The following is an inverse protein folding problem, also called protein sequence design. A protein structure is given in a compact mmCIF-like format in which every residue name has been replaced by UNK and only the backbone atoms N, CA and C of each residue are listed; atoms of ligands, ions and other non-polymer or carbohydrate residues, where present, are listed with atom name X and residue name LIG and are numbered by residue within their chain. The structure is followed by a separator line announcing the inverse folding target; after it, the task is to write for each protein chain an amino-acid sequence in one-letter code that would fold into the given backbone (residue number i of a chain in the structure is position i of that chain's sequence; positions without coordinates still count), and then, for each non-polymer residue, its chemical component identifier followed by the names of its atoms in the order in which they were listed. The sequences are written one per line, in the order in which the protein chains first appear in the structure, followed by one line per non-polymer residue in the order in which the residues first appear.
data_IF_125780153963
#
_entry.id   IF_125780153963
#
_cell.length_a   1.000
_cell.length_b   1.000
_cell.length_c   1.000
_cell.angle_alpha   90.00
_cell.angle_beta   90.00
_cell.angle_gamma   90.00
#
_symmetry.space_group_name_H-M   'P 1'
#
loop_
_entity.id
_entity.type
_entity.pdbx_description
1 polymer ?
#
# COMPACT_ATOMS: atom_id res chain seq x y z
N UNK A 1 -5.54 14.45 13.88
CA UNK A 1 -4.63 13.76 15.10
C UNK A 1 -4.19 14.38 16.52
N UNK A 2 -3.93 13.47 16.99
CA UNK A 2 -3.79 13.83 18.86
C UNK A 2 -4.03 12.48 19.55
N UNK A 3 -4.08 12.80 20.60
CA UNK A 3 -3.49 11.72 22.08
C UNK A 3 -4.92 11.16 22.36
N UNK A 4 -5.86 10.92 21.36
CA UNK A 4 -6.63 10.16 21.38
C UNK A 4 -6.76 9.00 20.30
N UNK A 5 -7.33 7.77 21.10
CA UNK A 5 -7.98 6.52 20.95
C UNK A 5 -8.89 5.47 20.72
N UNK A 6 -9.92 6.06 19.35
CA UNK A 6 -10.92 5.28 19.12
C UNK A 6 -11.21 4.00 19.60
N UNK A 7 -11.80 3.43 20.33
CA UNK A 7 -12.09 2.06 20.31
C UNK A 7 -13.59 1.42 20.20
N UNK A 8 -13.69 0.74 19.42
CA UNK A 8 -14.63 0.27 18.92
C UNK A 8 -14.80 -1.58 18.90
N UNK A 9 -16.00 -2.13 19.09
CA UNK A 9 -16.02 -3.69 19.68
C UNK A 9 -16.27 -4.18 18.13
N UNK A 10 -16.55 -5.33 17.56
CA UNK A 10 -16.95 -5.68 16.93
C UNK A 10 -17.63 -7.34 16.67
N UNK A 11 -18.48 -7.68 16.36
CA UNK A 11 -19.17 -9.26 16.45
C UNK A 11 -18.71 -10.18 15.90
N UNK A 12 -17.97 -10.27 14.23
CA UNK A 12 -17.56 -10.99 13.71
C UNK A 12 -16.46 -10.63 12.46
N UNK A 13 -15.49 -11.53 11.68
CA UNK A 13 -14.73 -11.37 10.97
C UNK A 13 -15.40 -10.32 9.82
N UNK A 14 -16.40 -10.31 9.80
CA UNK A 14 -17.27 -9.48 8.15
C UNK A 14 -17.50 -8.18 9.14
N UNK A 15 -17.86 -8.42 10.16
CA UNK A 15 -18.10 -6.84 11.09
C UNK A 15 -16.41 -6.36 11.18
N UNK A 16 -15.95 -6.36 11.14
CA UNK A 16 -14.42 -5.66 11.67
C UNK A 16 -13.47 -5.32 10.14
N UNK A 17 -14.02 -6.31 9.16
CA UNK A 17 -13.05 -5.90 7.50
C UNK A 17 -14.08 -4.67 7.60
N UNK A 18 -15.51 -4.66 7.19
CA UNK A 18 -16.73 -3.69 6.79
C UNK A 18 -15.82 -2.75 7.36
N UNK A 19 -16.38 -2.37 8.20
CA UNK A 19 -15.60 -1.15 9.40
C UNK A 19 -14.67 -0.41 9.65
N UNK A 20 -13.22 -1.21 9.26
CA UNK A 20 -12.08 -0.94 9.39
C UNK A 20 -11.55 -0.41 8.08
N UNK A 21 -12.56 -1.09 6.88
CA UNK A 21 -12.86 -0.07 5.43
C UNK A 21 -13.68 1.16 5.77
N UNK A 22 -14.11 1.01 6.37
CA UNK A 22 -15.23 2.03 6.75
C UNK A 22 -14.61 3.62 6.97
N UNK A 23 -13.66 4.04 5.77
CA UNK A 23 -13.19 5.17 6.33
C UNK A 23 -12.50 5.84 4.62
N UNK A 24 -12.29 7.24 4.32
CA UNK A 24 -11.34 7.88 3.61
C UNK A 24 -9.96 7.49 3.49
N UNK A 25 -9.47 6.83 4.59
CA UNK A 25 -7.77 7.08 4.66
C UNK A 25 -7.58 5.28 4.39
N UNK A 26 -6.46 4.70 4.13
CA UNK A 26 -6.09 3.60 3.97
C UNK A 26 -4.46 3.38 4.40
N UNK A 27 -4.08 4.02 5.73
CA UNK A 27 -2.34 4.37 5.28
C UNK A 27 -1.64 2.85 6.51
N UNK A 28 -1.96 1.99 7.60
CA UNK A 28 -1.76 1.20 7.95
C UNK A 28 -2.54 0.74 8.61
N UNK A 29 -2.30 -0.77 8.78
CA UNK A 29 -3.03 -1.54 9.22
C UNK A 29 -2.59 -2.80 9.77
N UNK A 30 -2.70 -3.28 11.42
CA UNK A 30 -2.45 -4.33 11.93
C UNK A 30 -3.19 -5.45 12.47
N UNK A 31 -3.16 -6.55 12.42
CA UNK A 31 -3.93 -7.91 12.68
C UNK A 31 -3.31 -8.34 13.61
N UNK A 32 -3.78 -9.01 15.16
CA UNK A 32 -3.38 -9.41 16.21
C UNK A 32 -4.15 -10.40 16.69
N UNK A 33 -3.27 -12.04 16.03
CA UNK A 33 -4.10 -13.25 16.49
C UNK A 33 -3.19 -14.67 16.64
N UNK A 34 -3.26 -15.10 17.18
CA UNK A 34 -2.44 -16.31 16.94
C UNK A 34 -2.88 -17.81 15.98
N UNK A 35 -4.22 -17.26 15.32
CA UNK A 35 -4.64 -17.96 14.12
C UNK A 35 -4.17 -17.24 12.83
N UNK A 36 -2.98 -17.75 12.26
CA UNK A 36 -2.18 -17.49 11.07
C UNK A 36 -3.23 -17.59 10.06
N UNK A 37 -4.30 -18.12 9.96
CA UNK A 37 -4.72 -18.15 8.33
C UNK A 37 -5.79 -17.28 8.62
N UNK A 38 -6.29 -17.19 9.72
CA UNK A 38 -7.48 -15.62 10.47
C UNK A 38 -6.60 -14.15 9.91
N UNK A 39 -4.78 -14.23 10.39
CA UNK A 39 -4.12 -13.30 10.14
C UNK A 39 -4.34 -12.74 8.81
N UNK A 40 -3.80 -13.31 7.74
CA UNK A 40 -3.74 -13.62 6.39
C UNK A 40 -5.13 -13.48 5.82
N UNK A 41 -6.04 -14.26 5.87
CA UNK A 41 -7.32 -13.81 5.24
C UNK A 41 -7.89 -12.38 5.44
N UNK A 42 -8.29 -11.97 7.07
CA UNK A 42 -8.26 -10.47 7.61
C UNK A 42 -7.62 -9.37 6.67
N UNK A 43 -5.95 -9.35 6.96
CA UNK A 43 -5.50 -8.73 6.37
C UNK A 43 -5.67 -8.50 4.84
N UNK A 44 -5.68 -9.40 3.80
CA UNK A 44 -5.93 -9.39 2.76
C UNK A 44 -6.64 -8.71 2.12
N UNK A 45 -8.03 -8.52 3.28
CA UNK A 45 -9.36 -7.99 2.79
C UNK A 45 -9.35 -6.57 3.20
N UNK A 46 -8.04 -5.87 4.09
CA UNK A 46 -7.92 -4.36 4.85
C UNK A 46 -7.21 -3.82 3.69
N UNK A 47 -8.43 -2.63 3.24
CA UNK A 47 -7.67 -1.20 2.57
C UNK A 47 -6.51 -0.51 2.92
N UNK A 48 -5.84 -1.44 3.62
CA UNK A 48 -4.31 -0.23 3.83
C UNK A 48 -3.21 -0.92 2.89
N UNK A 49 -2.21 0.32 2.87
CA UNK A 49 -1.33 0.17 1.90
C UNK A 49 0.20 -0.07 2.76
N UNK A 50 -0.03 -0.30 4.41
CA UNK A 50 1.51 -0.86 5.20
C UNK A 50 0.65 -1.71 6.21
N UNK A 51 0.81 -3.13 5.88
CA UNK A 51 0.13 -3.99 6.78
C UNK A 51 1.19 -5.05 7.54
N UNK A 52 0.63 -5.33 9.25
CA UNK A 52 0.84 -5.84 9.85
C UNK A 52 0.66 -7.06 10.59
N UNK A 53 1.39 -8.44 10.64
CA UNK A 53 0.84 -9.43 11.41
C UNK A 53 1.24 -9.43 12.64
N UNK A 54 0.64 -9.63 13.83
CA UNK A 54 1.44 -9.77 15.35
C UNK A 54 2.49 -8.69 15.64
N UNK A 55 2.42 -7.45 14.54
CA UNK A 55 3.48 -6.44 14.78
C UNK A 55 2.59 -5.45 14.53
N UNK A 56 3.43 -4.30 14.54
CA UNK A 56 3.15 -2.99 14.30
C UNK A 56 4.21 -1.72 13.95
N UNK A 57 4.29 -0.98 12.91
CA UNK A 57 5.79 -0.05 13.09
C UNK A 57 6.53 -0.51 12.47
N UNK A 58 7.22 -1.66 11.85
CA UNK A 58 8.26 -2.13 11.66
C UNK A 58 8.20 -1.88 10.05
N UNK A 59 9.46 -1.13 9.55
CA UNK A 59 9.33 -0.78 8.27
C UNK A 59 10.58 -0.63 7.71
N UNK A 60 10.85 -1.86 6.96
CA UNK A 60 12.70 -1.98 6.85
C UNK A 60 12.64 -1.66 4.88
N UNK A 61 13.80 -0.94 5.12
CA UNK A 61 14.08 -0.48 3.82
C UNK A 61 13.35 -0.66 2.34
N UNK A 62 13.49 -2.42 2.24
CA UNK A 62 12.93 -2.62 1.33
C UNK A 62 11.48 -3.01 0.87
N UNK A 63 10.90 -2.58 2.34
CA UNK A 63 9.55 -2.57 2.37
C UNK A 63 8.60 -1.78 1.80
N UNK A 64 7.76 -1.75 0.64
CA UNK A 64 7.52 -0.49 -0.16
C UNK A 64 6.45 0.08 1.40
N UNK A 65 6.46 1.30 1.39
CA UNK A 65 5.65 1.91 2.43
C UNK A 65 4.79 2.98 1.80
N UNK A 66 3.20 3.38 2.17
CA UNK A 66 2.52 4.53 1.47
C UNK A 66 1.08 3.61 1.50
N UNK A 67 0.26 4.72 1.14
CA UNK A 67 -1.12 4.81 1.55
C UNK A 67 -2.05 4.35 0.49
N UNK A 68 -3.18 4.26 0.97
CA UNK A 68 -4.53 3.78 0.22
C UNK A 68 -5.09 5.15 -0.12
N UNK A 69 -6.43 5.10 -1.32
CA UNK A 69 -7.66 5.96 -0.59
C UNK A 69 -6.81 7.46 -0.45
N UNK A 70 -7.09 8.62 0.12
CA UNK A 70 -6.65 9.52 0.37
C UNK A 70 -5.43 9.29 1.37
N UNK A 71 -5.05 8.53 2.00
CA UNK A 71 -3.85 8.37 2.48
C UNK A 71 -2.51 8.62 1.54
N UNK A 72 -2.71 8.76 0.18
CA UNK A 72 -2.16 9.01 -0.55
C UNK A 72 -1.50 7.69 -1.73
N UNK A 73 -0.91 8.18 -3.06
CA UNK A 73 -0.71 7.23 -3.62
C UNK A 73 0.27 6.95 -4.40
N UNK A 74 1.77 7.53 -3.94
CA UNK A 74 2.77 6.76 -3.97
C UNK A 74 3.31 6.02 -3.24
N UNK A 75 4.76 5.41 -3.56
CA UNK A 75 5.34 4.56 -2.34
C UNK A 75 6.71 5.31 -2.34
N UNK A 76 6.94 5.09 -0.94
CA UNK A 76 8.87 4.95 -0.76
C UNK A 76 9.14 3.97 -0.46
N UNK A 77 10.35 3.48 0.57
CA UNK A 77 11.30 2.42 0.67
C UNK A 77 11.12 1.62 -0.56
N UNK A 78 12.02 0.56 -1.02
CA UNK A 78 11.52 -0.64 -2.06
C UNK A 78 11.92 -0.16 -3.02
N UNK A 79 12.88 -0.82 -4.37
CA UNK A 79 12.96 -0.56 -5.63
C UNK A 79 11.88 0.00 -6.32
N UNK A 80 11.05 -0.01 -6.08
CA UNK A 80 9.56 0.81 -6.02
C UNK A 80 9.55 2.30 -6.12
N UNK A 81 10.40 2.60 -5.50
CA UNK A 81 10.67 4.46 -5.14
C UNK A 81 11.54 4.85 -6.51
N UNK A 82 12.69 4.17 -6.49
CA UNK A 82 13.53 4.48 -7.86
C UNK A 82 12.62 4.92 -9.01
N UNK A 83 11.09 4.42 -9.42
CA UNK A 83 10.65 4.67 -10.47
C UNK A 83 9.96 6.15 -10.28
N UNK A 84 10.15 6.49 -8.91
CA UNK A 84 8.73 8.12 -8.70
C UNK A 84 10.44 8.96 -8.56
N UNK A 85 11.57 9.13 -8.67
CA UNK A 85 12.83 9.87 -8.79
C UNK A 85 13.10 9.61 -10.08
N UNK A 86 12.61 8.97 -10.83
CA UNK A 86 13.06 8.96 -12.26
C UNK A 86 11.93 9.06 -13.60
N UNK A 87 12.21 9.91 -14.83
CA UNK A 87 11.57 10.17 -15.56
C UNK A 87 12.05 8.88 -16.74
N UNK A 88 10.67 7.68 -17.17
CA UNK A 88 11.73 7.05 -18.52
C UNK A 88 11.62 7.90 -19.79
N UNK A 89 12.73 7.93 -20.48
CA UNK A 89 12.98 8.30 -22.04
C UNK A 89 13.37 7.05 -23.04
N UNK A 90 12.57 7.31 -23.92
CA UNK A 90 12.70 6.47 -25.24
C UNK A 90 13.53 7.02 -25.93
N UNK A 91 14.73 6.40 -26.45
CA UNK A 91 15.26 7.00 -28.00
C UNK A 91 15.30 5.89 -29.18
N UNK A 92 14.61 6.09 -30.27
CA UNK A 92 14.48 5.28 -31.60
C UNK A 92 15.92 5.72 -32.38
N UNK A 93 17.21 5.08 -32.42
CA UNK A 93 17.56 5.48 -33.29
C UNK A 93 17.40 5.14 -35.02
N UNK A 94 17.15 5.38 -35.70
CA UNK A 94 17.15 4.71 -37.28
C UNK A 94 18.35 5.02 -37.86
N UNK A 95 18.57 3.51 -38.46
CA UNK A 95 20.04 3.45 -39.05
C UNK A 95 20.01 3.48 -40.57
N UNK A 96 18.41 3.54 -41.20
CA UNK A 96 18.80 3.78 -42.06
C UNK A 96 17.84 5.12 -42.63
N UNK A 97 18.79 5.52 -43.93
CA UNK A 97 18.17 6.97 -44.62
C UNK A 97 16.59 7.08 -44.56
N UNK A 98 16.48 7.97 -44.44
CA UNK A 98 14.73 8.53 -44.25
C UNK A 98 14.11 8.43 -45.78
N UNK A 99 13.80 7.71 -46.55
CA UNK A 99 12.76 7.63 -47.57
C UNK A 99 11.71 9.18 -47.19
N UNK A 100 11.79 9.96 -47.47
CA UNK A 100 10.73 11.00 -47.04
C UNK A 100 9.33 10.88 -48.33
N UNK A 101 8.26 11.09 -47.81
CA UNK A 101 7.21 11.42 -49.13
C UNK A 101 6.83 12.81 -50.09
N UNK A 102 8.48 12.99 -49.78
CA UNK A 102 9.16 14.87 -50.38
C UNK A 102 10.28 14.13 -52.00
#
# INVERSE_FOLDING_TARGET
FGPVMSVLTFCDEEDVIRRANDTDYGLAAGVFTQNIRRAHRVIAQIQAGICWLNAYGNSPAEMPVGGYKLSGIGRENGVQTLKSYTQTKSVYVGMQPLEGPF
#
